data_IF_670004301406
#
_entry.id   IF_670004301406
#
_cell.length_a   1.000
_cell.length_b   1.000
_cell.length_c   1.000
_cell.angle_alpha   90.00
_cell.angle_beta   90.00
_cell.angle_gamma   90.00
#
_symmetry.space_group_name_H-M   'P 1'
#
loop_
_entity.id
_entity.type
_entity.pdbx_description
1 polymer ?
#
# COMPACT_ATOMS: atom_id res chain seq x y z
N UNK A 1 26.54 1.99 3.60
CA UNK A 1 25.95 2.54 2.45
C UNK A 1 24.82 1.56 2.27
N UNK A 2 25.66 -0.18 2.03
CA UNK A 2 24.47 -1.06 1.36
C UNK A 2 23.21 -1.53 2.69
N UNK A 3 23.56 -1.57 3.45
CA UNK A 3 22.95 -1.57 4.73
C UNK A 3 21.85 -0.57 5.21
N UNK A 4 21.91 0.48 5.02
CA UNK A 4 21.13 1.34 5.36
C UNK A 4 20.15 1.48 3.98
N UNK A 5 20.39 1.18 2.92
CA UNK A 5 19.60 1.53 2.02
C UNK A 5 18.73 -0.22 2.14
N UNK A 6 19.44 -0.99 2.21
CA UNK A 6 18.09 -2.57 2.59
C UNK A 6 17.17 -2.12 3.60
N UNK A 7 17.81 -1.31 4.59
CA UNK A 7 16.81 -0.93 6.05
C UNK A 7 15.79 0.12 5.59
N UNK A 8 16.01 1.20 5.10
CA UNK A 8 14.87 1.95 4.10
C UNK A 8 14.07 1.10 3.23
N UNK A 9 14.48 0.16 2.29
CA UNK A 9 13.37 -0.36 1.59
C UNK A 9 12.98 -1.53 2.34
N UNK A 10 13.40 -2.31 3.13
CA UNK A 10 13.27 -3.07 3.41
C UNK A 10 11.45 -2.70 4.66
N UNK A 11 12.04 -1.28 5.02
CA UNK A 11 11.09 -0.76 5.74
C UNK A 11 9.61 -0.01 5.14
N UNK A 12 10.13 0.61 4.08
CA UNK A 12 8.95 1.25 2.92
C UNK A 12 8.25 0.19 2.25
N UNK A 13 8.23 -1.61 2.20
CA UNK A 13 8.12 -2.65 1.28
C UNK A 13 7.35 -3.01 2.37
N UNK A 14 7.75 -2.94 3.69
CA UNK A 14 6.81 -3.54 5.23
C UNK A 14 5.33 -2.96 4.89
N UNK A 15 5.76 -1.72 4.91
CA UNK A 15 4.53 -0.40 5.19
C UNK A 15 3.56 -1.00 3.97
N UNK A 16 4.06 -0.78 2.81
CA UNK A 16 3.91 -0.97 1.36
C UNK A 16 2.69 -2.22 1.51
N UNK A 17 3.34 -3.58 1.49
CA UNK A 17 2.69 -4.93 1.58
C UNK A 17 0.96 -4.33 2.74
N UNK A 18 1.06 -3.94 4.22
CA UNK A 18 0.32 -3.79 5.00
C UNK A 18 -0.86 -2.57 4.12
N UNK A 19 -0.38 -1.49 3.76
CA UNK A 19 -0.95 -0.45 3.26
C UNK A 19 -1.98 -1.19 2.00
N UNK A 20 -1.45 -1.78 1.20
CA UNK A 20 -1.66 -2.43 0.13
C UNK A 20 -2.70 -3.71 0.17
N UNK A 21 -2.46 -4.16 1.64
CA UNK A 21 -3.59 -5.51 1.92
C UNK A 21 -5.07 -4.82 2.72
N UNK A 22 -4.41 -3.23 3.66
CA UNK A 22 -5.66 -2.70 3.93
C UNK A 22 -6.67 -1.74 3.27
N UNK A 23 -6.38 -1.70 2.09
CA UNK A 23 -6.92 -0.51 1.09
C UNK A 23 -7.30 -1.70 0.32
N UNK A 24 -6.85 -2.65 -0.06
CA UNK A 24 -7.29 -4.10 -1.16
C UNK A 24 -8.78 -4.60 -0.26
N UNK A 25 -8.79 -4.79 0.62
CA UNK A 25 -9.56 -4.83 2.36
C UNK A 25 -10.57 -4.01 2.21
N UNK A 26 -10.25 -2.91 1.91
CA UNK A 26 -11.51 -1.98 2.22
C UNK A 26 -12.21 -1.47 0.88
N UNK A 27 -11.28 -1.50 -0.35
CA UNK A 27 -12.04 -1.49 -1.53
C UNK A 27 -13.12 -2.75 -1.90
N UNK A 28 -12.42 -4.25 -1.32
CA UNK A 28 -13.04 -5.20 -1.60
C UNK A 28 -14.72 -5.11 -0.80
N UNK A 29 -14.56 -4.74 0.22
CA UNK A 29 -15.85 -4.68 1.41
C UNK A 29 -16.67 -3.88 0.41
N UNK A 30 -16.57 -2.55 0.01
CA UNK A 30 -16.99 -1.71 -0.38
C UNK A 30 -17.88 -2.25 -1.51
N UNK A 31 -16.82 -2.84 -2.52
CA UNK A 31 -17.60 -3.70 -4.03
C UNK A 31 -18.67 -4.65 -3.51
N UNK A 32 -18.60 -5.41 -1.73
CA UNK A 32 -19.16 -6.90 -1.40
C UNK A 32 -20.50 -5.67 -1.22
N UNK A 33 -20.58 -4.84 -0.56
CA UNK A 33 -21.58 -3.93 -0.24
C UNK A 33 -22.66 -3.37 -1.49
N UNK A 34 -22.12 -2.90 -2.43
CA UNK A 34 -22.47 -2.26 -3.76
C UNK A 34 -23.40 -3.35 -4.77
N UNK A 35 -22.66 -4.55 -4.47
CA UNK A 35 -23.03 -6.05 -5.00
C UNK A 35 -24.22 -6.50 -4.48
N UNK A 36 -24.35 -6.42 -3.55
CA UNK A 36 -25.52 -7.05 -2.41
C UNK A 36 -26.35 -6.67 -2.95
N UNK A 37 -26.86 -4.64 -2.93
CA UNK A 37 -27.87 -4.09 -3.26
C UNK A 37 -28.41 -4.75 -4.44
N UNK A 38 -27.45 -5.02 -5.46
CA UNK A 38 -27.83 -5.46 -6.80
C UNK A 38 -28.36 -6.64 -6.79
N UNK A 39 -28.29 -7.57 -6.03
CA UNK A 39 -27.86 -8.74 -5.94
C UNK A 39 -29.42 -8.84 -5.06
N UNK A 40 -29.95 -7.98 -4.32
CA UNK A 40 -30.91 -8.34 -3.35
C UNK A 40 -32.32 -7.64 -4.56
N UNK A 41 -32.07 -6.62 -5.60
CA UNK A 41 -32.50 -6.48 -6.21
C UNK A 41 -32.61 -7.00 -7.81
N UNK A 42 -32.38 -7.95 -7.93
CA UNK A 42 -32.06 -8.48 -9.44
C UNK A 42 -32.41 -10.25 -8.80
N UNK A 43 -32.43 -10.59 -7.79
CA UNK A 43 -32.18 -12.25 -7.47
C UNK A 43 -31.22 -13.08 -8.41
N UNK A 44 -29.66 -12.54 -8.78
CA UNK A 44 -28.39 -13.27 -8.81
C UNK A 44 -27.94 -13.54 -8.38
N UNK A 45 -27.52 -15.43 -8.85
CA UNK A 45 -27.33 -16.28 -7.67
C UNK A 45 -25.62 -16.13 -7.26
N UNK A 46 -25.51 -16.25 -6.02
CA UNK A 46 -24.31 -16.27 -4.83
C UNK A 46 -22.83 -16.66 -6.10
N UNK A 47 -22.79 -17.47 -6.96
CA UNK A 47 -21.71 -18.35 -7.58
C UNK A 47 -21.45 -17.28 -8.96
N UNK A 48 -22.37 -16.24 -9.19
CA UNK A 48 -21.93 -15.20 -10.22
C UNK A 48 -21.31 -13.78 -9.58
N UNK A 49 -21.73 -13.89 -8.15
CA UNK A 49 -21.56 -12.91 -7.36
C UNK A 49 -19.90 -13.32 -7.16
N UNK A 50 -19.40 -14.32 -6.83
CA UNK A 50 -18.16 -14.92 -6.94
C UNK A 50 -17.41 -14.80 -7.80
N UNK A 51 -17.79 -14.95 -8.95
CA UNK A 51 -17.11 -14.52 -10.41
C UNK A 51 -17.04 -13.92 -10.70
N UNK A 52 -18.24 -12.27 -10.19
CA UNK A 52 -17.47 -10.58 -10.16
C UNK A 52 -16.48 -10.59 -9.42
N UNK A 53 -16.83 -10.66 -8.76
CA UNK A 53 -15.33 -10.50 -7.73
C UNK A 53 -14.15 -10.64 -7.39
N UNK A 54 -13.91 -12.33 -8.02
CA UNK A 54 -12.57 -12.72 -8.54
C UNK A 54 -12.22 -12.17 -9.82
N UNK A 55 -12.80 -11.26 -10.72
CA UNK A 55 -12.77 -10.82 -12.06
C UNK A 55 -12.59 -9.28 -11.43
N UNK A 56 -12.99 -8.77 -10.49
CA UNK A 56 -12.59 -7.26 -9.86
C UNK A 56 -11.57 -7.12 -9.19
N UNK A 57 -11.37 -8.50 -8.29
CA UNK A 57 -9.97 -8.39 -7.86
C UNK A 57 -8.81 -7.81 -8.42
N UNK A 58 -8.54 -8.12 -9.65
CA UNK A 58 -7.00 -7.72 -10.29
C UNK A 58 -6.94 -6.08 -10.58
N UNK A 59 -7.96 -5.80 -11.07
CA UNK A 59 -8.58 -3.95 -11.16
C UNK A 59 -8.64 -3.37 -9.72
N UNK A 60 -9.31 -3.70 -9.19
CA UNK A 60 -8.80 -3.31 -7.24
C UNK A 60 -7.52 -3.58 -7.01
N UNK A 61 -6.68 -4.38 -7.77
CA UNK A 61 -5.33 -4.22 -6.55
C UNK A 61 -4.59 -3.36 -7.15
N UNK A 62 -4.42 -3.12 -8.81
CA UNK A 62 -4.31 -2.42 -9.50
C UNK A 62 -4.57 -1.01 -9.22
N UNK A 63 -5.32 -0.45 -9.06
CA UNK A 63 -5.59 0.80 -8.65
C UNK A 63 -5.30 0.80 -7.06
N UNK A 64 -4.94 -0.05 -5.95
CA UNK A 64 -4.93 0.39 -5.13
C UNK A 64 -3.18 0.28 -4.89
N UNK A 65 -2.47 -0.14 -5.79
CA UNK A 65 -1.29 -0.48 -5.98
C UNK A 65 -0.31 1.06 -5.92
N UNK A 66 -0.73 2.14 -6.60
CA UNK A 66 -0.17 3.58 -6.56
C UNK A 66 -0.29 4.20 -5.32
N UNK A 67 -1.85 4.60 -4.53
CA UNK A 67 -2.28 4.38 -3.06
C UNK A 67 -1.49 4.01 -2.46
N UNK A 68 -1.22 3.12 -2.34
CA UNK A 68 -0.56 2.11 -1.01
C UNK A 68 0.97 2.27 -1.32
N UNK A 69 1.62 2.81 -2.42
CA UNK A 69 3.33 3.03 -2.18
C UNK A 69 3.12 3.95 -1.63
N UNK A 70 2.33 5.47 -2.43
CA UNK A 70 2.17 6.51 -1.38
C UNK A 70 2.31 6.80 0.12
N UNK A 71 1.27 6.22 0.19
CA UNK A 71 0.61 5.93 1.86
C UNK A 71 1.72 5.50 2.57
N UNK A 72 2.73 4.20 1.93
CA UNK A 72 3.74 3.59 2.26
C UNK A 72 5.09 4.56 2.90
N UNK A 73 5.30 5.17 1.54
CA UNK A 73 6.50 6.36 1.78
C UNK A 73 6.44 6.71 3.14
N UNK A 74 4.77 8.02 3.24
CA UNK A 74 4.71 8.58 3.47
C UNK A 74 5.04 8.07 5.25
N UNK A 75 4.37 6.86 5.86
CA UNK A 75 4.57 5.97 6.99
C UNK A 75 5.61 6.02 7.12
N UNK A 76 6.48 5.48 6.51
CA UNK A 76 7.82 4.70 6.52
C UNK A 76 9.19 6.24 6.92
N UNK A 77 8.53 7.08 5.94
CA UNK A 77 9.63 8.57 6.61
C UNK A 77 9.13 9.25 7.69
N UNK A 78 7.15 9.18 8.25
CA UNK A 78 7.12 9.69 9.45
C UNK A 78 8.06 9.00 10.70
N UNK A 79 8.08 7.43 10.58
CA UNK A 79 8.79 6.57 11.57
C UNK A 79 10.19 7.08 11.61
N UNK A 80 10.59 6.71 10.75
CA UNK A 80 12.25 7.82 10.55
C UNK A 80 12.54 9.15 10.78
N UNK A 81 11.38 10.13 10.89
CA UNK A 81 11.53 11.19 11.30
C UNK A 81 10.94 11.32 12.61
N UNK A 82 10.21 10.61 13.41
CA UNK A 82 10.00 10.40 14.70
C UNK A 82 11.03 9.90 15.50
N UNK A 83 11.49 8.44 15.00
CA UNK A 83 12.81 8.20 15.62
C UNK A 83 14.10 9.19 15.57
N UNK A 84 14.05 10.24 14.83
CA UNK A 84 15.08 11.04 14.58
C UNK A 84 16.67 10.41 13.34
N UNK A 85 15.97 9.33 13.32
CA UNK A 85 17.22 8.05 12.17
C UNK A 85 17.20 9.39 11.36
N UNK A 86 16.13 9.86 10.77
CA UNK A 86 16.15 10.96 9.51
C UNK A 86 16.99 12.16 9.53
N UNK A 87 17.47 12.61 11.31
CA UNK A 87 18.10 13.60 11.46
C UNK A 87 19.80 13.24 11.62
N UNK A 88 19.97 11.46 12.40
CA UNK A 88 20.74 11.17 12.65
C UNK A 88 21.81 10.60 11.44
N UNK A 89 21.04 10.43 10.41
CA UNK A 89 21.40 10.40 8.73
C UNK A 89 21.98 11.54 8.09
N UNK A 90 21.12 12.72 8.12
CA UNK A 90 21.63 13.79 7.63
C UNK A 90 22.97 14.40 8.53
N UNK A 91 22.95 14.43 9.85
CA UNK A 91 24.09 14.61 10.12
C UNK A 91 25.45 13.71 10.23
N UNK A 92 25.44 12.76 9.70
CA UNK A 92 26.93 12.13 9.28
C UNK A 92 26.67 12.38 8.14
N UNK A 93 26.32 13.25 7.57
CA UNK A 93 26.69 14.22 6.39
C UNK A 93 25.89 13.33 4.81
N UNK A 94 25.26 12.62 5.25
CA UNK A 94 24.43 11.77 3.93
C UNK A 94 23.29 12.98 3.48
N UNK A 95 23.13 13.00 2.20
CA UNK A 95 22.00 14.20 1.69
C UNK A 95 20.94 13.54 1.35
N UNK A 96 19.86 14.18 1.64
CA UNK A 96 18.40 13.67 2.04
C UNK A 96 18.11 13.10 0.51
N UNK A 97 19.08 12.94 -0.90
CA UNK A 97 18.63 12.62 -1.79
C UNK A 97 19.29 11.13 -1.49
N UNK A 98 20.19 11.07 -0.95
CA UNK A 98 20.78 9.36 -0.75
C UNK A 98 19.55 8.54 0.20
N UNK A 99 18.65 9.47 0.89
CA UNK A 99 17.62 8.64 1.39
C UNK A 99 16.60 8.56 0.70
N UNK A 100 16.13 8.96 -0.26
CA UNK A 100 15.31 9.20 -1.49
C UNK A 100 14.81 7.71 -2.54
N UNK A 101 17.25 8.15 -2.42
CA UNK A 101 17.30 6.74 -4.01
C UNK A 101 16.81 5.43 -4.05
N UNK A 102 16.55 4.80 -2.37
CA UNK A 102 15.90 3.60 -2.36
C UNK A 102 14.48 3.09 -2.67
N UNK A 103 13.60 4.42 -2.63
CA UNK A 103 12.23 4.49 -2.83
C UNK A 103 12.00 4.67 -4.59
N UNK A 104 12.59 5.28 -5.16
CA UNK A 104 12.78 5.59 -6.72
C UNK A 104 12.76 4.17 -7.70
N UNK A 105 13.54 3.49 -7.52
CA UNK A 105 14.02 2.01 -8.19
C UNK A 105 12.62 1.02 -7.31
#
# INVERSE_FOLDING_TARGET
>A
MKKLHRYIFGEVFTYFLLCLFLLTFVLLLNRIFQLTDLVVGKGVPFGLLARLLLTLMPVLLLAALPAAALIACILAFSRLSNDSESIAMTATGMSLYSQLVPVGV
#
